data_IF_561651169761
#
_entry.id   IF_561651169761
#
_cell.length_a   1.000
_cell.length_b   1.000
_cell.length_c   1.000
_cell.angle_alpha   90.00
_cell.angle_beta   90.00
_cell.angle_gamma   90.00
#
_symmetry.space_group_name_H-M   'P 1'
#
loop_
_entity.id
_entity.type
_entity.pdbx_description
1 polymer ?
#
# COMPACT_ATOMS: atom_id res chain seq x y z
N UNK A 1 1.68 -22.28 -50.40
CA UNK A 1 2.94 -21.47 -50.12
C UNK A 1 2.48 -19.90 -49.89
N UNK A 2 2.26 -19.22 -50.60
CA UNK A 2 1.88 -17.51 -50.51
C UNK A 2 0.94 -17.37 -49.83
N UNK A 3 -0.40 -17.73 -50.40
CA UNK A 3 -1.80 -17.94 -49.39
C UNK A 3 -1.63 -18.15 -48.06
N UNK A 4 -0.79 -19.04 -47.75
CA UNK A 4 -0.41 -19.48 -45.94
C UNK A 4 0.15 -18.52 -45.42
N UNK A 5 1.14 -17.85 -46.35
CA UNK A 5 1.95 -16.72 -45.68
C UNK A 5 1.16 -15.46 -45.35
N UNK A 6 -0.06 -15.24 -46.09
CA UNK A 6 -0.75 -14.07 -45.88
C UNK A 6 -1.80 -14.36 -44.64
N UNK A 7 -2.45 -15.56 -44.67
CA UNK A 7 -3.56 -16.09 -43.76
C UNK A 7 -2.43 -16.51 -42.04
N UNK A 8 -1.48 -16.85 -42.55
CA UNK A 8 -0.27 -16.92 -40.87
C UNK A 8 -0.07 -15.21 -40.34
N UNK A 9 0.17 -14.42 -41.57
CA UNK A 9 0.10 -12.75 -41.28
C UNK A 9 -0.88 -12.24 -40.72
N UNK A 10 -2.38 -12.13 -41.24
CA UNK A 10 -3.52 -11.71 -40.39
C UNK A 10 -3.97 -12.58 -39.31
N UNK A 11 -3.41 -13.89 -39.08
CA UNK A 11 -3.82 -14.04 -37.62
C UNK A 11 -3.18 -13.96 -36.44
N UNK A 12 -1.14 -13.34 -36.63
CA UNK A 12 -0.55 -12.68 -36.32
C UNK A 12 -0.70 -11.61 -35.84
N UNK A 13 -1.42 -10.68 -36.57
CA UNK A 13 -1.86 -9.30 -36.72
C UNK A 13 -3.13 -9.25 -35.29
N UNK A 14 -4.02 -10.60 -35.89
CA UNK A 14 -4.99 -10.14 -35.02
C UNK A 14 -4.40 -10.76 -33.14
N UNK A 15 -4.05 -11.35 -33.17
CA UNK A 15 -3.17 -12.21 -32.01
C UNK A 15 -2.25 -10.73 -31.17
N UNK A 16 -1.41 -9.92 -32.16
CA UNK A 16 -0.98 -9.34 -31.55
C UNK A 16 -2.31 -7.89 -31.14
N UNK A 17 -2.71 -7.52 -31.75
CA UNK A 17 -3.96 -6.80 -31.09
C UNK A 17 -4.52 -7.24 -30.20
N UNK A 18 -4.96 -8.47 -29.79
CA UNK A 18 -5.83 -8.90 -28.93
C UNK A 18 -4.76 -8.60 -27.54
N UNK A 19 -3.34 -8.87 -28.18
CA UNK A 19 -2.27 -8.65 -26.31
C UNK A 19 -2.02 -7.46 -26.22
N UNK A 20 -1.98 -6.38 -27.22
CA UNK A 20 -2.21 -5.09 -26.81
C UNK A 20 -3.33 -4.63 -25.71
N UNK A 21 -4.49 -5.33 -26.47
CA UNK A 21 -5.72 -4.57 -25.70
C UNK A 21 -5.62 -5.48 -24.10
N UNK A 22 -5.18 -6.19 -24.23
CA UNK A 22 -5.26 -7.28 -22.45
C UNK A 22 -4.00 -6.47 -22.00
N UNK A 23 -2.98 -5.69 -22.90
CA UNK A 23 -1.91 -5.17 -21.58
C UNK A 23 -2.41 -3.66 -21.48
N UNK A 24 -2.96 -3.02 -22.23
CA UNK A 24 -3.64 -1.57 -21.77
C UNK A 24 -4.74 -2.03 -20.46
N UNK A 25 -5.16 -3.25 -20.55
CA UNK A 25 -6.20 -3.73 -19.68
C UNK A 25 -5.77 -3.83 -17.99
N UNK A 26 -4.50 -4.55 -18.51
CA UNK A 26 -3.88 -5.27 -17.14
C UNK A 26 -3.00 -3.88 -16.74
N UNK A 27 -2.61 -2.73 -17.53
CA UNK A 27 -2.04 -1.53 -16.95
C UNK A 27 -2.93 -0.73 -15.99
N UNK A 28 -4.45 -0.64 -16.82
CA UNK A 28 -5.12 0.39 -15.98
C UNK A 28 -5.47 -0.33 -14.61
N UNK A 29 -5.79 -1.60 -14.81
CA UNK A 29 -5.98 -2.72 -13.42
C UNK A 29 -4.85 -2.60 -12.52
N UNK A 30 -3.54 -2.68 -12.79
CA UNK A 30 -2.00 -2.25 -12.02
C UNK A 30 -2.44 -1.09 -11.22
N UNK A 31 -2.46 -0.03 -12.41
CA UNK A 31 -2.59 1.62 -11.59
C UNK A 31 -3.48 1.68 -10.49
N UNK A 32 -4.60 1.19 -11.10
CA UNK A 32 -6.08 1.11 -9.39
C UNK A 32 -5.61 0.50 -8.66
N UNK A 33 -4.96 -0.91 -8.83
CA UNK A 33 -4.61 -1.23 -7.14
C UNK A 33 -3.53 -0.92 -6.82
N UNK A 34 -2.49 -0.07 -7.60
CA UNK A 34 -1.10 1.00 -7.42
C UNK A 34 -2.14 1.88 -5.82
N UNK A 35 -2.53 3.08 -6.95
CA UNK A 35 -3.45 3.96 -6.02
C UNK A 35 -4.18 3.54 -5.00
N UNK A 36 -4.99 2.17 -5.10
CA UNK A 36 -5.56 1.49 -3.75
C UNK A 36 -4.67 1.25 -2.39
N UNK A 37 -3.52 1.02 -2.71
CA UNK A 37 -2.42 0.19 -2.07
C UNK A 37 -1.85 1.62 -1.47
N UNK A 38 -1.76 2.47 -1.90
CA UNK A 38 -1.16 3.68 -1.32
C UNK A 38 -2.39 4.51 -0.55
N UNK A 39 -3.35 4.67 -1.17
CA UNK A 39 -4.93 5.34 0.11
C UNK A 39 -4.63 4.56 1.37
N UNK A 40 -4.33 3.13 1.22
CA UNK A 40 -4.36 2.09 2.23
C UNK A 40 -3.37 2.64 3.32
N UNK A 41 -2.12 2.52 3.00
CA UNK A 41 -0.69 3.41 3.52
C UNK A 41 -1.01 4.65 3.92
N UNK A 42 -1.72 5.45 2.88
CA UNK A 42 -1.99 6.92 4.07
C UNK A 42 -2.54 6.56 5.06
N UNK A 43 -3.87 5.74 5.41
CA UNK A 43 -5.01 6.13 5.84
C UNK A 43 -4.12 5.07 6.93
N UNK A 44 -3.30 4.19 7.40
CA UNK A 44 -2.43 3.38 8.44
C UNK A 44 -1.67 4.52 8.70
N UNK A 45 -0.92 5.00 8.15
CA UNK A 45 -0.08 6.39 9.33
C UNK A 45 -1.01 7.46 9.60
N UNK A 46 -2.45 7.62 8.72
CA UNK A 46 -3.20 8.26 9.70
C UNK A 46 -3.51 7.87 11.08
N UNK A 47 -3.46 6.79 11.43
CA UNK A 47 -3.29 6.19 12.74
C UNK A 47 -2.11 6.51 13.68
N UNK A 48 -0.87 6.89 13.18
CA UNK A 48 0.32 6.64 14.16
C UNK A 48 0.49 8.19 14.45
N UNK A 49 0.81 8.35 16.21
CA UNK A 49 0.82 9.69 16.39
C UNK A 49 2.22 9.69 17.03
N UNK A 50 2.46 10.74 16.50
CA UNK A 50 4.05 11.17 16.60
C UNK A 50 4.39 11.90 18.26
N UNK A 51 5.07 11.30 18.95
CA UNK A 51 4.57 12.32 20.54
C UNK A 51 6.52 12.98 20.80
N UNK A 52 6.63 14.30 20.47
CA UNK A 52 8.05 14.90 20.78
C UNK A 52 7.98 15.35 22.06
N UNK A 53 9.23 14.89 22.01
CA UNK A 53 10.13 15.85 23.45
C UNK A 53 9.81 14.90 24.51
N UNK A 54 9.39 13.55 24.32
CA UNK A 54 9.21 12.70 25.76
C UNK A 54 10.99 12.48 26.20
N UNK A 55 11.30 12.80 27.52
CA UNK A 55 12.37 12.52 28.16
C UNK A 55 12.91 10.89 27.82
N UNK A 56 14.12 10.93 27.61
CA UNK A 56 14.57 9.55 27.76
C UNK A 56 15.19 8.87 28.93
N UNK A 57 14.46 7.76 29.29
CA UNK A 57 14.84 7.31 30.56
C UNK A 57 15.38 5.46 30.15
N UNK A 58 17.14 5.47 30.76
CA UNK A 58 17.70 3.87 30.06
C UNK A 58 17.00 3.06 30.65
N UNK A 59 16.49 1.67 29.63
CA UNK A 59 15.91 0.43 29.47
C UNK A 59 14.56 0.84 30.01
N UNK A 60 13.71 2.36 29.33
CA UNK A 60 12.01 2.27 29.65
C UNK A 60 11.57 1.20 28.72
N UNK A 61 10.08 0.76 29.00
CA UNK A 61 9.31 0.11 27.79
C UNK A 61 8.54 1.15 27.53
N UNK A 62 8.80 1.70 26.19
CA UNK A 62 8.20 2.51 25.26
C UNK A 62 6.41 2.07 25.47
N UNK A 63 6.32 0.91 25.27
CA UNK A 63 4.52 1.24 25.22
C UNK A 63 4.16 1.71 26.60
N UNK A 64 4.80 0.97 28.01
CA UNK A 64 4.18 1.86 29.39
C UNK A 64 4.07 2.93 29.33
N UNK A 65 5.22 3.90 28.61
CA UNK A 65 5.21 5.06 28.73
C UNK A 65 4.29 5.91 27.83
N UNK A 66 4.44 5.70 26.64
CA UNK A 66 2.68 6.37 26.13
C UNK A 66 1.64 5.73 26.40
N UNK A 67 1.54 4.84 26.82
CA UNK A 67 0.18 4.11 27.80
C UNK A 67 0.41 5.34 29.05
N UNK A 68 1.11 5.73 29.80
CA UNK A 68 1.12 6.80 30.72
C UNK A 68 0.75 8.40 30.51
N UNK A 69 1.22 8.83 29.04
CA UNK A 69 0.84 9.68 28.65
C UNK A 69 -0.66 9.82 27.71
N UNK A 70 -1.08 8.90 27.00
CA UNK A 70 -2.50 8.46 26.98
C UNK A 70 -3.35 8.89 28.50
N UNK A 71 -3.20 8.07 29.34
CA UNK A 71 -3.68 8.39 30.95
C UNK A 71 -3.98 10.56 31.39
N UNK A 72 -2.32 10.61 31.18
CA UNK A 72 -3.05 12.24 31.01
C UNK A 72 -3.59 12.71 30.25
N UNK A 73 -3.23 12.37 28.96
CA UNK A 73 -4.37 12.84 28.21
C UNK A 73 -5.64 12.68 28.49
N UNK A 74 -6.23 11.32 28.99
CA UNK A 74 -7.59 10.86 29.19
C UNK A 74 -8.09 10.38 28.08
N UNK A 75 -7.12 10.06 27.40
CA UNK A 75 -7.88 8.98 25.99
C UNK A 75 -7.49 7.18 26.82
N UNK A 76 -8.43 6.12 25.75
CA UNK A 76 -7.94 5.43 26.17
C UNK A 76 -6.70 4.52 26.07
N UNK A 77 -6.26 3.96 26.59
CA UNK A 77 -4.89 3.58 26.89
C UNK A 77 -5.12 2.01 25.65
N UNK A 78 -6.21 1.54 25.90
CA UNK A 78 -6.63 0.05 25.35
C UNK A 78 -6.36 0.11 23.65
N UNK A 79 -6.63 1.01 23.11
CA UNK A 79 -6.41 1.64 21.78
C UNK A 79 -5.52 1.82 21.15
N UNK A 80 -3.85 1.43 21.55
CA UNK A 80 -2.59 1.53 22.01
C UNK A 80 -2.31 0.11 21.03
N UNK A 81 -2.03 -0.58 19.95
CA UNK A 81 -1.66 -1.70 19.46
C UNK A 81 -0.25 -1.96 19.75
N UNK A 82 0.31 -0.48 19.44
CA UNK A 82 1.58 -0.84 19.62
C UNK A 82 2.58 0.97 19.82
N UNK A 83 3.91 0.81 20.53
CA UNK A 83 4.49 1.89 20.83
C UNK A 83 6.18 1.76 20.02
N UNK A 84 6.45 2.20 19.79
CA UNK A 84 8.14 2.64 19.22
C UNK A 84 8.66 4.30 19.36
N UNK A 85 9.96 3.81 19.84
CA UNK A 85 11.22 4.74 19.56
C UNK A 85 11.72 5.35 18.14
#
# INVERSE_FOLDING_TARGET
MYQQLLEYKEESQKKIKALEQKNIYLEKCNKALEERVQDLEVKEKEKEIEIHRIEEKTNENTISVVQGVAKILNVSPDDIEDAMR
#
